data_IF_565574195690
#
_entry.id   IF_565574195690
#
_cell.length_a   1.000
_cell.length_b   1.000
_cell.length_c   1.000
_cell.angle_alpha   90.00
_cell.angle_beta   90.00
_cell.angle_gamma   90.00
#
_symmetry.space_group_name_H-M   'P 1'
#
loop_
_entity.id
_entity.type
_entity.pdbx_description
1 polymer ?
#
# COMPACT_ATOMS: atom_id res chain seq x y z
N UNK A 1 17.22 27.38 28.11
CA UNK A 1 16.54 25.69 28.61
C UNK A 1 16.37 24.96 26.75
N UNK A 2 16.35 26.03 25.70
CA UNK A 2 15.96 24.91 24.54
C UNK A 2 16.68 24.57 23.77
N UNK A 3 18.43 24.39 24.62
CA UNK A 3 19.63 23.58 23.56
C UNK A 3 19.60 22.28 24.48
N UNK A 4 19.09 22.36 25.63
CA UNK A 4 18.93 20.87 26.51
C UNK A 4 17.77 20.03 25.73
N UNK A 5 16.62 20.53 25.45
CA UNK A 5 15.99 19.78 24.82
C UNK A 5 16.13 19.39 23.37
N UNK A 6 16.72 20.32 22.73
CA UNK A 6 17.02 19.58 21.37
C UNK A 6 18.20 18.48 21.55
N UNK A 7 19.00 18.72 22.45
CA UNK A 7 19.91 17.57 22.36
C UNK A 7 19.14 15.85 22.94
N UNK A 8 18.23 16.35 23.96
CA UNK A 8 17.65 15.12 24.56
C UNK A 8 16.83 14.51 23.70
N UNK A 9 16.00 15.11 22.40
CA UNK A 9 15.56 14.87 21.29
C UNK A 9 16.05 14.23 20.17
N UNK A 10 17.38 14.62 19.84
CA UNK A 10 18.52 13.94 18.94
C UNK A 10 19.08 13.07 19.12
N UNK A 11 19.33 12.32 20.93
CA UNK A 11 19.85 11.36 21.44
C UNK A 11 18.55 10.07 20.98
N UNK A 12 16.94 10.50 21.50
CA UNK A 12 16.10 10.19 21.79
C UNK A 12 15.97 9.21 19.98
N UNK A 13 15.66 10.25 18.77
CA UNK A 13 15.34 10.01 17.95
C UNK A 13 16.94 9.12 17.52
N UNK A 14 17.90 9.12 17.94
CA UNK A 14 19.28 8.16 17.19
C UNK A 14 18.53 6.71 18.06
N UNK A 15 18.43 6.92 19.19
CA UNK A 15 18.02 5.50 19.43
C UNK A 15 16.99 4.76 18.99
N UNK A 16 15.74 5.14 18.61
CA UNK A 16 14.69 5.07 17.94
C UNK A 16 14.91 4.55 16.79
N UNK A 17 15.87 5.37 15.72
CA UNK A 17 16.29 4.79 14.46
C UNK A 17 17.81 3.34 14.73
N UNK A 18 18.22 3.50 15.80
CA UNK A 18 18.61 2.20 16.20
C UNK A 18 18.38 1.34 16.65
N UNK A 19 17.14 1.12 17.29
CA UNK A 19 16.25 0.29 17.62
C UNK A 19 15.33 0.05 16.64
N UNK A 20 14.81 0.46 15.44
CA UNK A 20 13.90 0.57 14.63
C UNK A 20 14.27 -1.21 13.64
N UNK A 21 13.03 -2.04 13.87
CA UNK A 21 12.47 -3.16 12.91
C UNK A 21 13.01 -3.05 11.48
N UNK A 22 12.69 -1.79 11.14
CA UNK A 22 13.29 -1.65 9.54
C UNK A 22 14.37 -1.66 8.99
N UNK A 23 14.77 -2.86 8.37
CA UNK A 23 16.54 -3.27 8.21
C UNK A 23 17.17 -2.09 7.55
N UNK A 24 16.66 -1.35 6.69
CA UNK A 24 17.45 0.30 6.23
C UNK A 24 17.77 1.25 6.73
N UNK A 25 17.15 1.38 8.29
CA UNK A 25 17.24 2.46 9.11
C UNK A 25 18.29 2.31 9.91
N UNK A 26 18.72 1.26 10.70
CA UNK A 26 20.04 1.12 11.35
C UNK A 26 21.07 0.78 10.57
N UNK A 27 21.20 0.62 9.15
CA UNK A 27 22.05 0.84 8.76
C UNK A 27 22.47 1.79 8.12
N UNK A 28 21.50 2.92 8.17
CA UNK A 28 22.02 4.24 7.78
C UNK A 28 21.98 4.90 9.02
N UNK A 29 21.76 4.76 10.21
CA UNK A 29 22.56 4.87 11.74
C UNK A 29 23.82 4.68 11.89
N UNK A 30 24.26 3.62 11.59
CA UNK A 30 25.68 3.16 12.13
C UNK A 30 26.46 3.14 10.70
N UNK A 31 26.01 3.82 9.83
CA UNK A 31 27.73 4.01 8.63
C UNK A 31 28.50 4.80 9.40
N UNK A 32 29.65 4.83 8.77
CA UNK A 32 30.86 5.53 9.61
C UNK A 32 31.21 6.84 8.98
N UNK A 33 30.91 6.33 7.45
CA UNK A 33 31.19 7.53 6.37
C UNK A 33 30.24 8.89 5.40
N UNK A 34 30.08 10.05 6.10
CA UNK A 34 29.17 10.47 6.05
C UNK A 34 28.45 10.59 4.41
N UNK A 35 29.33 10.75 3.51
CA UNK A 35 28.65 10.75 1.90
C UNK A 35 28.02 9.19 1.87
N UNK A 36 28.25 8.28 2.29
CA UNK A 36 27.72 6.79 2.45
C UNK A 36 25.98 6.67 2.93
N UNK A 37 26.17 7.78 3.91
CA UNK A 37 24.97 7.61 4.89
C UNK A 37 24.26 8.72 4.07
N UNK A 38 24.60 9.77 3.78
CA UNK A 38 23.72 10.49 2.76
C UNK A 38 22.95 9.35 1.34
N UNK A 39 23.95 8.92 0.78
CA UNK A 39 23.36 8.56 -0.12
C UNK A 39 22.26 6.89 0.36
N UNK A 40 22.42 6.57 1.57
CA UNK A 40 21.41 4.89 1.71
C UNK A 40 20.45 6.37 2.34
N UNK A 41 20.36 7.23 2.80
CA UNK A 41 19.47 8.17 3.03
C UNK A 41 18.65 8.52 2.14
N UNK A 42 18.94 9.11 1.34
CA UNK A 42 18.03 9.39 -0.12
C UNK A 42 17.49 8.18 -0.66
N UNK A 43 18.48 6.68 -0.54
CA UNK A 43 17.59 5.61 -1.45
C UNK A 43 16.54 5.20 -0.44
N UNK A 44 16.68 5.63 0.92
CA UNK A 44 15.56 5.13 1.61
C UNK A 44 14.33 5.69 1.24
N UNK A 45 14.77 7.16 1.55
CA UNK A 45 13.44 7.87 1.04
C UNK A 45 12.65 7.67 -0.06
N UNK A 46 13.22 7.50 -1.43
CA UNK A 46 12.68 7.20 -2.16
C UNK A 46 11.94 6.07 -2.26
N UNK A 47 12.16 5.40 -1.64
CA UNK A 47 11.60 3.70 -1.36
C UNK A 47 10.24 4.00 -0.65
N UNK A 48 10.39 4.64 0.35
CA UNK A 48 8.99 5.43 1.12
C UNK A 48 8.30 6.10 0.56
N UNK A 49 8.91 6.91 -0.45
CA UNK A 49 7.84 8.02 -1.50
C UNK A 49 7.32 6.61 -2.41
N UNK A 50 8.29 5.78 -2.74
CA UNK A 50 7.42 4.71 -3.94
C UNK A 50 6.39 4.40 -3.47
N UNK A 51 6.58 3.58 -2.22
CA UNK A 51 5.70 2.71 -1.44
C UNK A 51 4.55 3.66 -0.81
N UNK A 52 4.61 4.81 -0.81
CA UNK A 52 3.15 5.37 -0.51
C UNK A 52 2.55 5.68 -1.83
N UNK A 53 4.03 6.35 -2.93
CA UNK A 53 2.63 6.36 -3.68
C UNK A 53 1.60 5.15 -4.29
N UNK A 54 2.50 3.95 -4.73
CA UNK A 54 2.11 2.73 -4.71
C UNK A 54 0.88 2.37 -3.60
N UNK A 55 0.80 2.53 -2.38
CA UNK A 55 -0.11 2.10 -1.71
C UNK A 55 -1.41 3.06 -1.83
N UNK A 56 -1.31 4.36 -2.43
CA UNK A 56 -2.34 5.31 -2.79
C UNK A 56 -2.75 4.98 -4.02
N UNK A 57 -1.95 4.55 -5.23
CA UNK A 57 -2.50 4.11 -6.48
C UNK A 57 -4.03 2.42 -6.10
N UNK A 58 -3.11 1.75 -4.86
CA UNK A 58 -4.18 0.25 -5.02
C UNK A 58 -5.27 0.62 -3.71
N UNK A 59 -5.21 1.78 -2.76
CA UNK A 59 -6.05 2.37 -2.18
C UNK A 59 -7.09 3.28 -3.45
N UNK A 60 -7.29 3.69 -4.58
CA UNK A 60 -7.93 4.19 -5.24
C UNK A 60 -8.75 3.21 -5.96
N UNK A 61 -7.92 1.94 -6.46
CA UNK A 61 -8.33 1.17 -7.12
C UNK A 61 -9.41 0.10 -6.28
N UNK A 62 -9.11 -0.01 -5.00
CA UNK A 62 -10.18 -0.69 -3.95
C UNK A 62 -11.74 0.08 -3.51
N UNK A 63 -11.21 1.65 -3.39
CA UNK A 63 -12.13 2.36 -3.20
C UNK A 63 -13.20 2.58 -4.69
N UNK A 64 -12.91 2.14 -5.62
CA UNK A 64 -13.76 1.73 -6.76
C UNK A 64 -15.15 0.91 -6.76
N UNK A 65 -14.37 0.02 -5.60
CA UNK A 65 -14.80 -1.18 -5.69
C UNK A 65 -15.83 -1.46 -7.12
N UNK A 66 -14.48 -1.70 -8.30
CA UNK A 66 -14.54 -2.73 -9.60
C UNK A 66 -15.14 -3.94 -8.83
N UNK A 67 -16.34 -4.32 -9.41
CA UNK A 67 -16.14 -5.89 -9.75
C UNK A 67 -15.68 -6.58 -11.20
N UNK A 68 -15.27 -7.68 -11.04
CA UNK A 68 -15.19 -8.86 -12.23
C UNK A 68 -16.21 -9.56 -12.51
N UNK A 69 -16.75 -9.29 -13.57
CA UNK A 69 -17.92 -10.82 -13.65
C UNK A 69 -17.20 -11.49 -14.60
N UNK A 70 -17.19 -12.92 -14.23
CA UNK A 70 -16.78 -14.40 -14.50
C UNK A 70 -17.90 -14.91 -15.34
N UNK A 71 -18.07 -14.69 -16.68
CA UNK A 71 -19.14 -15.00 -17.65
C UNK A 71 -18.39 -16.59 -17.23
N UNK A 72 -19.28 -17.66 -16.82
CA UNK A 72 -19.40 -19.23 -17.32
C UNK A 72 -20.53 -19.31 -18.13
N UNK A 73 -20.19 -20.13 -19.03
CA UNK A 73 -21.67 -20.77 -19.89
C UNK A 73 -21.23 -22.38 -19.22
N UNK A 74 -22.51 -22.68 -18.70
CA UNK A 74 -22.39 -24.16 -18.24
C UNK A 74 -23.60 -24.79 -18.77
N UNK A 75 -23.57 -25.60 -19.51
CA UNK A 75 -24.34 -27.06 -20.54
C UNK A 75 -25.05 -27.92 -19.31
N UNK A 76 -25.87 -27.51 -18.23
CA UNK A 76 -26.43 -28.44 -17.16
C UNK A 76 -27.16 -29.36 -18.02
N UNK A 77 -26.96 -30.85 -17.33
CA UNK A 77 -28.20 -32.20 -18.27
C UNK A 77 -29.62 -31.60 -17.86
N UNK A 78 -30.18 -31.16 -16.97
CA UNK A 78 -31.18 -30.51 -16.48
C UNK A 78 -31.52 -29.14 -16.57
N UNK A 79 -32.36 -28.29 -17.12
CA UNK A 79 -32.59 -27.12 -17.48
C UNK A 79 -34.19 -26.87 -16.61
N UNK A 80 -33.94 -25.98 -16.07
CA UNK A 80 -35.43 -25.71 -15.69
C UNK A 80 -36.32 -24.75 -16.94
N UNK A 81 -37.43 -25.14 -16.90
CA UNK A 81 -38.50 -24.24 -17.56
C UNK A 81 -38.67 -22.98 -17.24
N UNK A 82 -38.57 -21.76 -17.94
CA UNK A 82 -38.69 -20.53 -17.70
C UNK A 82 -40.29 -20.27 -18.05
N UNK A 83 -41.01 -19.67 -17.02
CA UNK A 83 -42.21 -19.15 -17.33
C UNK A 83 -42.28 -18.41 -18.92
N UNK A 84 -43.58 -18.88 -19.29
CA UNK A 84 -44.09 -18.12 -20.61
C UNK A 84 -44.94 -17.53 -20.23
N UNK A 85 -44.88 -15.86 -20.70
CA UNK A 85 -45.97 -15.38 -20.14
C UNK A 85 -46.12 -14.71 -21.87
N UNK A 86 -47.54 -14.98 -22.62
CA UNK A 86 -48.12 -14.56 -24.00
C UNK A 86 -48.99 -12.84 -23.75
N UNK A 87 -48.73 -12.31 -24.85
CA UNK A 87 -49.42 -11.26 -24.41
C UNK A 87 -50.89 -11.13 -26.15
N UNK A 88 -51.89 -10.86 -25.62
CA UNK A 88 -52.39 -10.91 -27.06
C UNK A 88 -52.47 -9.09 -27.70
N UNK A 89 -52.20 -9.38 -28.75
CA UNK A 89 -52.25 -7.74 -29.53
C UNK A 89 -53.73 -7.49 -29.66
N UNK A 90 -54.57 -7.04 -28.77
CA UNK A 90 -55.85 -6.43 -28.78
C UNK A 90 -55.69 -5.63 -27.80
N UNK A 91 -55.64 -3.81 -28.31
CA UNK A 91 -55.19 -2.72 -28.10
C UNK A 91 -56.62 -2.40 -27.30
#
# INVERSE_FOLDING_TARGET
MVKRKRESFINYMRSVLQNSMLTGVPQIATAGNVPKKVVRALVFVFCVIGFIYQSLVFMNIYWQYQTVIDVKVENPKETEMPSFTFCTNNG
#
